data_IF_652511968732
#
_entry.id   IF_652511968732
#
_cell.length_a   1.000
_cell.length_b   1.000
_cell.length_c   1.000
_cell.angle_alpha   90.00
_cell.angle_beta   90.00
_cell.angle_gamma   90.00
#
_symmetry.space_group_name_H-M   'P 1'
#
loop_
_entity.id
_entity.type
_entity.pdbx_description
1 polymer ?
#
# COMPACT_ATOMS: atom_id res chain seq x y z
N UNK A 1 5.68 4.85 11.13
CA UNK A 1 4.54 4.79 12.23
C UNK A 1 3.74 6.53 11.41
N UNK A 2 2.35 5.67 10.70
CA UNK A 2 1.75 6.57 10.66
C UNK A 2 0.44 6.82 11.49
N UNK A 3 -0.51 7.97 12.36
CA UNK A 3 -1.17 8.09 12.78
C UNK A 3 -1.15 6.67 14.50
N UNK A 4 0.13 6.09 14.74
CA UNK A 4 0.19 5.39 15.84
C UNK A 4 0.22 4.00 14.86
N UNK A 5 -0.27 3.67 13.20
CA UNK A 5 0.13 2.07 12.86
C UNK A 5 1.40 2.23 12.15
N UNK A 6 1.81 0.96 12.14
CA UNK A 6 3.38 0.29 11.70
C UNK A 6 3.07 0.00 10.12
N UNK A 7 4.04 0.44 9.34
CA UNK A 7 3.70 0.34 8.08
C UNK A 7 5.27 -0.38 7.29
N UNK A 8 5.35 -1.12 6.68
CA UNK A 8 6.41 -1.92 6.70
C UNK A 8 6.76 -1.24 4.40
N UNK A 9 7.63 -0.76 3.97
CA UNK A 9 7.52 -0.37 2.52
C UNK A 9 8.69 -1.37 1.83
N UNK A 10 7.89 -1.53 0.64
CA UNK A 10 8.54 -2.25 -0.26
C UNK A 10 8.88 -0.99 -1.72
N UNK A 11 9.65 -1.22 -2.50
CA UNK A 11 9.71 -0.60 -3.50
C UNK A 11 10.40 -1.00 -4.34
N UNK A 12 9.47 -1.37 -5.67
CA UNK A 12 9.25 -2.03 -6.95
C UNK A 12 9.50 -3.28 -6.47
N UNK A 13 8.33 -3.91 -5.34
CA UNK A 13 7.42 -4.97 -4.89
C UNK A 13 6.41 -4.72 -4.63
N UNK A 14 5.26 -5.79 -4.55
CA UNK A 14 4.07 -5.56 -4.40
C UNK A 14 3.58 -7.39 -4.03
N UNK A 15 2.11 -7.73 -3.80
CA UNK A 15 1.95 -8.76 -3.49
C UNK A 15 0.96 -9.12 -4.33
N UNK A 16 -0.33 -8.83 -4.97
CA UNK A 16 -1.21 -9.17 -6.19
C UNK A 16 -2.42 -7.57 -6.00
N UNK A 17 -2.09 -6.88 -7.20
CA UNK A 17 -2.81 -5.45 -8.05
C UNK A 17 -3.82 -5.97 -7.98
N UNK A 18 -4.39 -6.62 -8.44
CA UNK A 18 -5.63 -6.80 -8.44
C UNK A 18 -6.53 -7.06 -7.40
N UNK A 19 -7.80 -6.15 -7.65
CA UNK A 19 -8.91 -6.55 -5.83
C UNK A 19 -8.71 -5.23 -5.07
N UNK A 20 -8.31 -4.10 -5.99
CA UNK A 20 -8.49 -2.44 -5.07
C UNK A 20 -9.67 -2.04 -4.67
N UNK A 21 -10.15 -2.17 -3.22
CA UNK A 21 -11.21 -1.28 -2.54
C UNK A 21 -11.75 -0.42 -3.30
N UNK A 22 -10.67 0.63 -2.98
CA UNK A 22 -10.45 2.34 -3.72
C UNK A 22 -9.24 2.36 -4.55
N UNK A 23 -9.54 2.79 -5.24
CA UNK A 23 -8.20 4.08 -6.19
C UNK A 23 -8.54 5.45 -6.31
N UNK A 24 -7.43 6.06 -5.62
CA UNK A 24 -7.31 7.21 -5.21
C UNK A 24 -5.82 8.32 -6.37
N UNK A 25 -6.08 9.47 -6.99
CA UNK A 25 -4.94 10.55 -6.82
C UNK A 25 -3.62 10.84 -6.20
N UNK A 26 -2.68 10.17 -5.83
CA UNK A 26 -2.26 10.76 -4.60
C UNK A 26 -0.31 10.66 -5.27
N UNK A 27 0.12 12.18 -5.51
CA UNK A 27 2.00 12.86 -6.08
C UNK A 27 2.55 11.39 -4.56
N UNK A 28 2.52 11.03 -3.58
CA UNK A 28 3.27 10.31 -3.00
C UNK A 28 3.03 9.09 -2.18
N UNK A 29 3.48 8.37 -1.88
CA UNK A 29 3.65 7.15 -1.05
C UNK A 29 3.03 7.64 0.03
N UNK A 30 4.02 8.57 0.74
CA UNK A 30 3.02 9.31 2.04
C UNK A 30 1.82 9.59 1.88
N UNK A 31 1.47 9.94 1.10
CA UNK A 31 -0.11 10.45 1.22
C UNK A 31 -1.03 9.27 0.61
N UNK A 32 -0.50 8.63 -0.21
CA UNK A 32 -1.55 7.02 0.22
C UNK A 32 -1.38 6.48 0.94
N UNK A 33 -0.78 6.39 2.33
CA UNK A 33 -0.72 5.68 3.33
C UNK A 33 -1.91 6.47 4.49
N UNK A 34 -1.43 7.93 4.22
CA UNK A 34 -2.33 8.45 5.14
C UNK A 34 -3.31 8.29 5.14
N UNK A 35 -3.97 8.16 3.41
CA UNK A 35 -5.22 7.89 3.11
C UNK A 35 -5.43 6.56 3.77
N UNK A 36 -4.79 5.68 3.29
CA UNK A 36 -5.39 4.10 3.90
C UNK A 36 -5.34 3.81 5.83
N UNK A 37 -4.65 4.61 6.24
CA UNK A 37 -4.54 5.11 7.48
C UNK A 37 -6.10 5.85 8.25
N UNK A 38 -6.39 6.71 6.91
CA UNK A 38 -7.71 6.94 7.63
C UNK A 38 -8.88 6.28 7.44
N UNK A 39 -9.01 4.81 6.96
CA UNK A 39 -9.81 3.79 6.49
C UNK A 39 -9.90 3.15 7.66
N UNK A 40 -10.40 2.54 8.65
CA UNK A 40 -10.41 0.94 9.65
C UNK A 40 -10.55 -0.42 8.44
N UNK A 41 -10.74 -0.50 7.47
CA UNK A 41 -10.22 -1.68 6.37
C UNK A 41 -9.04 -1.69 5.53
N UNK A 42 -8.55 -0.54 5.52
CA UNK A 42 -7.15 -0.61 4.89
C UNK A 42 -6.29 -0.81 4.95
N UNK A 43 -5.55 -1.86 4.65
CA UNK A 43 -4.35 -3.15 5.58
C UNK A 43 -3.26 -2.95 4.03
N UNK A 44 -3.29 -2.43 3.84
CA UNK A 44 -2.38 -2.33 2.08
C UNK A 44 -2.59 -1.54 1.05
N UNK A 45 -1.52 -0.42 0.87
CA UNK A 45 -1.62 0.19 -0.02
C UNK A 45 -0.29 -0.45 -1.32
N UNK A 46 -0.63 0.11 -2.95
CA UNK A 46 -0.02 0.40 -3.84
C UNK A 46 0.33 1.93 -4.46
N UNK A 47 1.49 2.37 -4.80
CA UNK A 47 1.68 3.49 -5.29
C UNK A 47 2.52 3.24 -6.04
N UNK A 48 1.68 4.20 -7.43
CA UNK A 48 2.21 4.19 -8.26
C UNK A 48 3.67 4.98 -8.73
N UNK A 49 4.90 4.32 -8.79
CA UNK A 49 6.43 4.79 -8.99
C UNK A 49 6.98 5.93 -9.74
N UNK A 50 5.93 6.11 -10.93
CA UNK A 50 5.34 7.34 -12.49
C UNK A 50 4.41 7.51 -12.10
N UNK A 51 3.78 7.45 -11.63
CA UNK A 51 2.11 7.75 -11.40
C UNK A 51 1.39 8.25 -10.57
N UNK A 52 0.84 9.68 -10.27
CA UNK A 52 0.02 9.78 -9.11
C UNK A 52 -0.69 8.62 -8.86
N UNK A 53 -0.91 7.72 -8.91
CA UNK A 53 -1.89 6.45 -8.48
C UNK A 53 -1.61 5.85 -6.95
N UNK A 54 -2.47 6.05 -6.16
CA UNK A 54 -2.90 4.99 -4.79
C UNK A 54 -4.03 4.14 -4.90
N UNK A 55 -3.49 2.97 -4.60
CA UNK A 55 -4.98 1.76 -4.67
C UNK A 55 -5.03 1.37 -3.08
N UNK A 56 -5.94 1.11 -2.38
CA UNK A 56 -5.94 0.95 -1.15
C UNK A 56 -6.93 -0.67 -1.43
N UNK A 57 -6.35 -1.32 -0.29
CA UNK A 57 -6.46 -2.76 -0.14
C UNK A 57 -6.88 -3.28 0.99
N UNK A 58 -8.34 -4.24 1.40
CA UNK A 58 -8.60 -4.92 2.42
C UNK A 58 -8.38 -5.80 2.16
N UNK A 59 -6.61 -6.40 2.43
CA UNK A 59 -6.32 -7.54 2.63
C UNK A 59 -5.21 -7.98 3.72
N UNK A 60 -5.54 -9.21 4.04
CA UNK A 60 -4.56 -9.78 5.08
C UNK A 60 -3.37 -10.09 4.66
N UNK A 61 -2.41 -9.83 4.90
CA UNK A 61 -0.83 -9.43 4.47
C UNK A 61 -0.22 -9.51 5.85
N UNK A 62 0.83 -10.43 5.86
CA UNK A 62 1.61 -9.74 7.36
C UNK A 62 2.63 -9.05 6.92
N UNK A 63 2.87 -8.07 7.48
CA UNK A 63 3.55 -6.89 7.42
C UNK A 63 5.19 -7.61 7.20
N UNK A 64 5.60 -8.73 7.55
CA UNK A 64 7.01 -9.57 7.66
C UNK A 64 7.05 -10.26 6.15
N UNK A 65 5.94 -10.41 5.58
CA UNK A 65 5.80 -11.15 4.17
C UNK A 65 6.53 -10.44 3.02
N UNK A 66 7.62 -10.66 2.86
CA UNK A 66 7.98 -9.99 1.45
C UNK A 66 7.63 -10.27 0.03
N UNK A 67 7.25 -8.96 -0.33
CA UNK A 67 5.85 -9.64 -1.52
C UNK A 67 6.67 -10.63 -2.90
N UNK A 68 6.15 -11.28 -3.63
CA UNK A 68 6.61 -11.97 -4.44
C UNK A 68 6.97 -11.34 -6.09
N UNK A 69 6.09 -10.76 -5.87
CA UNK A 69 6.42 -9.98 -7.32
C UNK A 69 6.85 -8.45 -7.03
N UNK A 70 7.66 -8.30 -8.29
CA UNK A 70 8.63 -6.99 -9.18
C UNK A 70 7.97 -6.55 -9.50
N UNK A 71 7.91 -4.93 -9.68
CA UNK A 71 8.06 -4.20 -10.83
C UNK A 71 8.36 -2.87 -10.65
N UNK A 72 8.80 -2.18 -11.48
CA UNK A 72 8.99 -0.89 -11.85
C UNK A 72 7.76 0.14 -11.36
N UNK A 73 6.80 -0.50 -11.30
CA UNK A 73 5.16 0.16 -11.65
C UNK A 73 4.89 0.61 -10.34
N UNK A 74 4.88 -0.09 -9.15
CA UNK A 74 4.75 -0.38 -8.22
C UNK A 74 5.40 -0.69 -6.66
N UNK A 75 5.04 0.72 -6.03
CA UNK A 75 5.69 0.67 -4.88
C UNK A 75 4.70 0.22 -3.95
N UNK A 76 5.04 -0.90 -2.71
CA UNK A 76 3.66 -1.62 -1.51
C UNK A 76 4.12 -0.98 -0.07
N UNK A 77 2.88 -0.61 0.26
CA UNK A 77 3.30 -0.90 1.91
C UNK A 77 1.77 -1.34 2.46
N UNK A 78 2.42 -2.09 3.58
CA UNK A 78 1.26 -3.05 4.68
C UNK A 78 1.36 -2.59 5.79
N UNK A 79 0.35 -2.53 6.46
CA UNK A 79 0.28 -2.37 7.85
C UNK A 79 0.42 -3.42 8.95
N UNK A 80 0.51 -3.73 10.11
CA UNK A 80 0.68 -4.20 11.06
C UNK A 80 -0.69 -4.23 11.85
N UNK A 81 -2.11 -4.50 11.04
CA UNK A 81 -3.57 -4.71 11.27
C UNK A 81 -4.24 -5.39 10.16
N UNK A 82 -3.28 -6.08 9.24
CA UNK A 82 -3.75 -6.93 8.59
C UNK A 82 -4.13 -8.19 8.73
#
# INVERSE_FOLDING_TARGET
MVAGTRYRFWCGRFHEPAGQRESHSTATMEACVKLCTSKPWCTMVLHGIFRETCQLYDRKVKIEATPPQSSVLWNSAVNDQA
#
